data_IF_146521142307
#
_entry.id   IF_146521142307
#
_cell.length_a   1.000
_cell.length_b   1.000
_cell.length_c   1.000
_cell.angle_alpha   90.00
_cell.angle_beta   90.00
_cell.angle_gamma   90.00
#
_symmetry.space_group_name_H-M   'P 1'
#
loop_
_entity.id
_entity.type
_entity.pdbx_description
1 polymer ?
#
# COMPACT_ATOMS: atom_id res chain seq x y z
N UNK A 1 37.82 24.06 10.65
CA UNK A 1 37.36 23.97 9.42
C UNK A 1 37.74 22.18 8.99
N UNK A 2 38.38 21.75 8.59
CA UNK A 2 38.67 20.51 8.58
C UNK A 2 37.33 19.10 8.83
N UNK A 3 37.20 19.68 10.34
CA UNK A 3 36.44 18.61 10.89
C UNK A 3 34.68 19.28 10.19
N UNK A 4 34.53 20.65 10.37
CA UNK A 4 33.10 20.82 9.89
C UNK A 4 32.58 20.73 8.54
N UNK A 5 33.86 20.36 7.60
CA UNK A 5 33.87 19.76 6.22
C UNK A 5 33.32 18.41 6.11
N UNK A 6 33.85 17.70 7.14
CA UNK A 6 33.91 16.17 7.47
C UNK A 6 32.53 15.85 8.21
N UNK A 7 32.07 16.65 8.96
CA UNK A 7 30.77 16.68 9.40
C UNK A 7 29.37 16.95 8.13
N UNK A 8 29.73 17.45 7.68
CA UNK A 8 28.15 17.70 6.44
C UNK A 8 28.42 16.38 5.25
N UNK A 9 30.18 15.87 5.30
CA UNK A 9 29.73 15.05 4.11
C UNK A 9 29.18 13.43 5.16
N UNK A 10 29.41 13.26 6.18
CA UNK A 10 28.76 12.51 6.84
C UNK A 10 27.58 12.53 7.26
N UNK A 11 27.24 13.34 7.67
CA UNK A 11 25.48 14.08 7.69
C UNK A 11 25.04 13.59 5.94
N UNK A 12 25.26 14.48 4.83
CA UNK A 12 24.60 14.26 3.66
C UNK A 12 24.84 12.42 3.04
N UNK A 13 25.50 11.81 3.76
CA UNK A 13 25.62 10.27 3.22
C UNK A 13 24.81 9.97 4.31
N UNK A 14 24.36 10.19 5.79
CA UNK A 14 23.69 9.67 6.45
C UNK A 14 21.85 9.86 5.93
N UNK A 15 21.49 10.95 5.37
CA UNK A 15 20.55 11.65 4.78
C UNK A 15 20.27 10.68 3.37
N UNK A 16 21.33 10.79 2.66
CA UNK A 16 21.22 9.75 1.29
C UNK A 16 20.87 8.20 1.18
N UNK A 17 21.21 7.84 3.15
CA UNK A 17 21.28 6.18 3.26
C UNK A 17 19.39 6.10 3.48
N UNK A 18 19.18 7.04 3.91
CA UNK A 18 17.68 7.66 5.00
C UNK A 18 16.63 7.11 3.61
N UNK A 19 16.79 8.53 3.17
CA UNK A 19 16.13 8.71 1.40
C UNK A 19 15.97 7.17 0.40
N UNK A 20 17.37 6.53 0.06
CA UNK A 20 17.37 5.67 -0.24
C UNK A 20 16.52 4.35 -0.20
N UNK A 21 16.41 3.94 1.11
CA UNK A 21 15.68 2.81 2.04
C UNK A 21 14.52 3.55 1.68
N UNK A 22 14.01 4.76 2.31
CA UNK A 22 12.51 5.47 2.72
C UNK A 22 11.95 5.13 0.50
N UNK A 23 12.35 5.50 -0.31
CA UNK A 23 12.35 5.16 -1.16
C UNK A 23 12.08 3.80 -1.91
N UNK A 24 13.18 2.73 -1.27
CA UNK A 24 13.22 1.62 -1.45
C UNK A 24 11.67 1.02 -0.82
N UNK A 25 11.60 1.11 0.39
CA UNK A 25 10.78 0.39 1.33
C UNK A 25 9.21 1.17 0.41
N UNK A 26 8.85 2.20 0.07
CA UNK A 26 7.60 2.36 -0.58
C UNK A 26 7.56 1.99 -1.71
N UNK A 27 8.44 1.35 -2.77
CA UNK A 27 8.05 1.30 -3.90
C UNK A 27 8.16 -0.50 -3.72
N UNK A 28 8.98 -0.99 -2.70
CA UNK A 28 8.39 -2.95 -2.15
C UNK A 28 7.25 -2.73 -1.52
N UNK A 29 6.34 -1.81 -0.95
CA UNK A 29 4.92 -1.80 -0.39
C UNK A 29 4.06 -1.66 -1.23
N UNK A 30 4.43 -0.75 -2.37
CA UNK A 30 3.37 -0.23 -3.87
C UNK A 30 3.71 -1.83 -4.42
N UNK A 31 4.48 -2.76 -4.79
CA UNK A 31 4.61 -3.79 -5.51
C UNK A 31 4.11 -4.57 -4.93
N UNK A 32 4.27 -4.94 -3.04
CA UNK A 32 3.32 -5.77 -2.78
C UNK A 32 1.45 -5.76 -2.93
N UNK A 33 1.50 -4.08 -2.66
CA UNK A 33 -0.25 -3.97 -2.69
C UNK A 33 -0.72 -3.98 -4.12
N UNK A 34 0.09 -4.06 -5.33
CA UNK A 34 0.06 -4.38 -6.47
C UNK A 34 -0.37 -5.93 -6.77
N UNK A 35 0.28 -6.72 -5.82
CA UNK A 35 0.45 -8.51 -6.09
C UNK A 35 -0.87 -8.72 -5.01
N UNK A 36 -0.97 -8.07 -3.97
CA UNK A 36 -2.58 -8.26 -3.16
C UNK A 36 -3.54 -8.59 -4.12
N UNK A 37 -3.80 -7.17 -5.35
CA UNK A 37 -4.53 -7.41 -6.31
C UNK A 37 -4.91 -8.75 -6.95
N UNK A 38 -6.06 -9.25 -6.59
CA UNK A 38 -6.24 -10.76 -7.57
C UNK A 38 -7.14 -10.05 -8.48
N UNK A 39 -7.48 -11.13 -9.41
CA UNK A 39 -8.29 -11.21 -10.77
C UNK A 39 -9.30 -11.95 -10.09
N UNK A 40 -10.62 -11.42 -9.97
CA UNK A 40 -11.60 -13.17 -9.79
C UNK A 40 -12.34 -13.01 -10.70
N UNK A 41 -12.09 -14.70 -10.83
CA UNK A 41 -12.71 -14.88 -11.60
C UNK A 41 -13.96 -16.33 -11.06
N UNK A 42 -14.94 -16.41 -11.53
CA UNK A 42 -15.75 -17.47 -11.59
C UNK A 42 -16.62 -17.11 -10.20
N UNK A 43 -16.67 -18.04 -8.86
CA UNK A 43 -17.15 -17.82 -7.82
C UNK A 43 -17.13 -16.44 -7.18
N UNK A 44 -17.45 -15.42 -6.68
CA UNK A 44 -17.30 -14.50 -5.64
C UNK A 44 -16.36 -14.89 -4.21
N UNK A 45 -15.54 -14.22 -3.80
CA UNK A 45 -14.59 -14.84 -2.92
C UNK A 45 -15.36 -14.86 -1.30
N UNK A 46 -15.23 -15.13 -0.10
CA UNK A 46 -16.04 -15.62 0.47
C UNK A 46 -15.85 -13.88 1.74
N UNK A 47 -14.68 -13.04 1.96
CA UNK A 47 -14.85 -12.03 2.18
C UNK A 47 -14.46 -10.59 1.20
N UNK A 48 -15.33 -10.90 0.13
CA UNK A 48 -15.71 -9.97 -0.91
C UNK A 48 -16.65 -8.85 -0.24
N UNK A 49 -16.32 -7.31 0.18
CA UNK A 49 -17.01 -6.77 0.24
C UNK A 49 -18.09 -6.24 -1.14
N UNK A 50 -19.43 -6.24 -1.23
CA UNK A 50 -20.44 -5.60 -1.98
C UNK A 50 -21.18 -5.01 -1.28
N UNK A 51 -21.24 -3.50 -1.56
CA UNK A 51 -21.94 -2.56 -1.41
C UNK A 51 -23.65 -2.72 -2.52
N UNK A 52 -24.60 -2.65 -0.90
CA UNK A 52 -25.53 -3.54 -1.88
C UNK A 52 -27.14 -2.55 -1.07
N UNK A 53 -27.82 -2.02 -1.78
CA UNK A 53 -29.39 -1.18 -1.09
C UNK A 53 -30.22 -1.60 -1.30
N UNK A 54 -30.96 -1.89 0.18
CA UNK A 54 -32.31 -2.45 0.10
C UNK A 54 -32.92 -1.47 1.76
N UNK A 55 -34.28 -1.39 1.26
CA UNK A 55 -35.19 -0.93 2.06
C UNK A 55 -34.51 0.99 2.15
N UNK A 56 -34.00 1.08 1.20
CA UNK A 56 -33.33 2.41 0.50
C UNK A 56 -32.25 2.92 1.44
N UNK A 57 -31.51 1.73 2.14
CA UNK A 57 -30.29 1.72 3.11
C UNK A 57 -29.12 1.08 2.62
N UNK A 58 -28.31 2.25 2.58
CA UNK A 58 -26.79 1.21 2.00
C UNK A 58 -26.27 0.56 3.00
N UNK A 59 -25.88 -0.69 2.61
CA UNK A 59 -25.26 -1.83 3.45
C UNK A 59 -23.98 -2.71 3.00
N UNK A 60 -22.56 -2.87 3.70
CA UNK A 60 -22.02 -3.75 2.94
C UNK A 60 -22.56 -5.24 3.25
N UNK A 61 -22.30 -5.84 2.26
CA UNK A 61 -22.60 -7.94 2.59
C UNK A 61 -21.35 -8.05 2.21
N UNK A 62 -21.24 -9.45 2.51
CA UNK A 62 -20.10 -10.36 2.27
C UNK A 62 -20.20 -11.02 1.44
N UNK A 63 -19.10 -11.69 0.71
CA UNK A 63 -19.57 -12.23 -0.22
C UNK A 63 -20.10 -13.96 -0.11
N UNK A 64 -19.80 -14.20 0.77
CA UNK A 64 -20.83 -15.39 1.22
C UNK A 64 -22.14 -15.25 1.20
N UNK A 65 -22.52 -13.99 2.37
CA UNK A 65 -23.53 -13.81 2.44
C UNK A 65 -24.24 -13.41 1.70
N UNK A 66 -23.65 -13.46 0.39
CA UNK A 66 -24.68 -12.21 -0.54
C UNK A 66 -25.44 -12.94 -1.32
N UNK A 67 -25.78 -14.07 -1.77
CA UNK A 67 -26.76 -15.36 -1.92
C UNK A 67 -28.04 -15.39 -1.12
N UNK A 68 -27.87 -15.43 0.24
CA UNK A 68 -28.92 -15.43 1.38
C UNK A 68 -29.05 -14.13 1.66
N UNK A 69 -28.70 -12.59 1.22
CA UNK A 69 -29.04 -11.61 1.44
C UNK A 69 -30.29 -11.27 0.56
N UNK A 70 -29.90 -11.74 -0.79
CA UNK A 70 -30.84 -11.61 -2.35
C UNK A 70 -32.07 -12.04 -2.13
N UNK A 71 -31.75 -13.31 -1.25
CA UNK A 71 -32.74 -14.26 -1.13
C UNK A 71 -33.77 -13.43 -0.13
N UNK A 72 -33.44 -12.60 1.10
CA UNK A 72 -34.07 -12.22 2.14
C UNK A 72 -34.79 -10.32 1.67
N UNK A 73 -33.86 -10.15 0.86
CA UNK A 73 -34.55 -8.50 0.25
C UNK A 73 -34.70 -8.42 -0.99
N UNK A 74 -35.41 -9.04 -1.84
CA UNK A 74 -36.10 -9.05 -3.33
C UNK A 74 -36.00 -7.75 -3.93
N UNK A 75 -36.05 -5.95 -3.20
CA UNK A 75 -35.90 -5.21 -3.39
C UNK A 75 -34.55 -4.66 -3.84
N UNK A 76 -33.37 -5.25 -3.20
CA UNK A 76 -32.80 -4.81 -3.41
C UNK A 76 -32.02 -4.59 -4.40
N UNK A 77 -30.68 -3.55 -4.27
CA UNK A 77 -29.78 -2.73 -6.26
C UNK A 77 -28.70 -2.86 -5.70
N UNK A 78 -27.32 -2.83 -6.62
CA UNK A 78 -26.77 -2.85 -6.28
C UNK A 78 -25.84 -1.15 -6.73
N UNK A 79 -27.52 -0.58 -7.84
CA UNK A 79 -26.68 0.36 -7.97
C UNK A 79 -26.72 2.16 -7.25
N UNK A 80 -25.88 2.64 -6.95
CA UNK A 80 -26.17 3.91 -6.12
C UNK A 80 -26.72 5.40 -6.48
N UNK A 81 -27.75 5.73 -6.47
CA UNK A 81 -28.41 7.19 -7.34
C UNK A 81 -27.28 8.35 -6.86
N UNK A 82 -26.71 8.66 -7.78
CA UNK A 82 -25.93 10.28 -8.31
C UNK A 82 -25.92 10.90 -7.01
N UNK A 83 -26.93 11.05 -6.85
CA UNK A 83 -27.91 12.21 -5.97
C UNK A 83 -27.77 11.85 -4.99
N UNK A 84 -27.74 10.31 -4.28
CA UNK A 84 -27.63 9.74 -2.61
C UNK A 84 -26.27 8.95 -2.78
N UNK A 85 -25.42 9.53 -3.67
CA UNK A 85 -23.80 9.24 -2.96
C UNK A 85 -23.73 9.74 -2.23
N UNK A 86 -23.37 10.64 -1.97
CA UNK A 86 -22.81 11.78 -0.46
C UNK A 86 -23.10 10.61 0.80
N UNK A 87 -24.78 11.04 0.79
CA UNK A 87 -25.27 10.80 1.62
C UNK A 87 -25.22 9.27 2.29
N UNK A 88 -25.26 8.07 1.04
CA UNK A 88 -24.91 6.73 1.52
C UNK A 88 -23.67 6.83 1.63
N UNK A 89 -22.55 7.42 1.62
CA UNK A 89 -21.20 7.61 2.17
C UNK A 89 -20.89 7.57 3.68
N UNK A 90 -21.83 8.72 3.58
CA UNK A 90 -21.82 9.14 5.26
C UNK A 90 -22.74 7.83 5.97
N UNK A 91 -23.73 7.55 5.73
CA UNK A 91 -24.46 5.90 6.26
C UNK A 91 -23.06 4.89 6.62
N UNK A 92 -22.63 4.56 5.33
CA UNK A 92 -21.76 3.67 5.44
C UNK A 92 -20.80 3.77 6.50
N UNK A 93 -20.32 4.85 6.65
CA UNK A 93 -18.49 5.51 7.04
C UNK A 93 -19.49 5.23 8.87
N UNK A 94 -20.60 5.98 9.18
CA UNK A 94 -21.34 6.07 10.25
C UNK A 94 -21.56 4.76 10.68
N UNK A 95 -21.81 3.91 10.08
CA UNK A 95 -22.52 2.40 10.23
C UNK A 95 -21.03 1.41 10.72
N UNK A 96 -19.93 1.58 11.22
CA UNK A 96 -18.75 0.69 11.49
C UNK A 96 -18.62 0.26 12.49
N UNK A 97 -18.24 -0.41 13.35
CA UNK A 97 -17.69 -0.72 14.85
C UNK A 97 -16.87 -0.15 15.29
N UNK A 98 -15.25 0.49 14.52
CA UNK A 98 -14.60 1.43 14.99
C UNK A 98 -15.14 2.66 15.68
N UNK A 99 -16.57 3.20 14.86
CA UNK A 99 -16.90 4.78 15.39
C UNK A 99 -17.90 4.11 16.33
N UNK A 100 -18.45 2.72 17.13
CA UNK A 100 -19.52 2.28 17.95
C UNK A 100 -18.56 2.48 19.66
N UNK A 101 -18.71 3.53 20.08
CA UNK A 101 -18.25 3.85 21.40
C UNK A 101 -19.15 2.86 22.91
N UNK A 102 -18.56 2.62 23.58
CA UNK A 102 -19.46 1.72 24.50
C UNK A 102 -20.12 2.81 25.20
N UNK A 103 -22.14 2.64 25.31
CA UNK A 103 -22.43 0.81 25.14
C UNK A 103 -22.53 0.34 24.11
N UNK A 104 -22.48 0.81 23.02
CA UNK A 104 -23.30 0.51 21.68
C UNK A 104 -22.53 -0.48 20.86
N UNK A 105 -21.50 -0.78 21.42
CA UNK A 105 -20.08 -1.99 20.96
C UNK A 105 -20.54 -3.26 21.09
N UNK A 106 -20.06 -3.86 19.94
CA UNK A 106 -20.73 -5.12 19.97
C UNK A 106 -19.76 -5.94 19.26
N UNK A 107 -18.55 -7.02 19.74
CA UNK A 107 -17.64 -7.55 19.27
C UNK A 107 -18.01 -8.40 18.47
N UNK A 108 -19.59 -9.19 18.33
CA UNK A 108 -20.11 -10.42 17.68
C UNK A 108 -21.20 -9.52 16.63
N UNK A 109 -20.93 -8.32 16.54
CA UNK A 109 -21.78 -7.26 14.64
C UNK A 109 -20.95 -8.13 13.94
N UNK A 110 -21.95 -8.15 13.06
CA UNK A 110 -21.92 -8.70 11.72
C UNK A 110 -21.38 -7.50 10.57
N UNK A 111 -20.98 -5.94 11.47
CA UNK A 111 -20.80 -4.69 10.89
C UNK A 111 -19.35 -4.60 10.54
N UNK A 112 -19.00 -4.17 9.54
CA UNK A 112 -17.32 -4.13 9.37
C UNK A 112 -16.52 -3.26 10.29
N UNK A 113 -15.21 -3.35 10.61
CA UNK A 113 -14.21 -2.51 11.35
C UNK A 113 -14.07 -1.02 10.79
N UNK A 114 -13.93 -0.94 9.55
CA UNK A 114 -14.17 0.11 8.67
C UNK A 114 -15.06 -0.31 7.67
N UNK A 115 -15.54 0.78 6.83
CA UNK A 115 -15.98 0.54 5.74
C UNK A 115 -16.11 2.13 4.41
N UNK A 116 -15.88 1.86 3.73
CA UNK A 116 -16.20 3.13 2.32
C UNK A 116 -16.06 2.60 1.21
N UNK A 117 -16.75 3.62 -0.28
CA UNK A 117 -16.79 2.77 -1.37
C UNK A 117 -17.23 4.64 -1.87
N UNK A 118 -16.64 4.02 -3.21
CA UNK A 118 -16.29 4.98 -4.27
C UNK A 118 -17.11 4.36 -5.55
N UNK A 119 -17.62 5.59 -6.18
CA UNK A 119 -18.00 5.25 -7.83
C UNK A 119 -16.84 5.59 -8.38
N UNK A 120 -16.36 4.69 -9.80
CA UNK A 120 -15.36 5.40 -10.26
C UNK A 120 -15.72 6.02 -11.79
N UNK A 121 -16.57 5.28 -12.24
CA UNK A 121 -17.55 5.57 -13.26
C UNK A 121 -18.96 5.09 -13.75
N UNK A 122 -19.78 5.82 -14.48
CA UNK A 122 -21.72 5.68 -14.78
C UNK A 122 -21.01 5.06 -16.49
N UNK A 123 -21.61 4.05 -17.02
CA UNK A 123 -21.52 3.69 -18.68
C UNK A 123 -22.14 2.28 -18.77
N UNK A 124 -23.69 3.28 -19.62
CA UNK A 124 -24.82 1.82 -20.47
C UNK A 124 -25.19 1.14 -19.21
N UNK A 125 -25.67 2.07 -18.26
CA UNK A 125 -26.36 1.21 -17.24
C UNK A 125 -25.75 0.51 -16.34
N UNK A 126 -24.17 1.02 -15.80
CA UNK A 126 -23.68 0.19 -15.52
C UNK A 126 -22.68 1.23 -14.18
N UNK A 127 -22.46 1.20 -13.17
CA UNK A 127 -21.35 1.40 -12.18
C UNK A 127 -20.30 0.84 -12.06
N UNK A 128 -18.99 1.21 -11.80
CA UNK A 128 -18.00 0.81 -11.34
C UNK A 128 -17.75 1.08 -10.31
N UNK A 129 -17.67 0.07 -8.85
CA UNK A 129 -17.51 0.51 -7.79
C UNK A 129 -15.98 -0.12 -7.50
N UNK A 130 -15.76 0.61 -6.10
CA UNK A 130 -14.74 0.18 -5.03
C UNK A 130 -14.72 0.38 -4.16
N UNK A 131 -15.07 -0.66 -3.22
CA UNK A 131 -15.73 -1.06 -1.94
C UNK A 131 -14.45 -1.66 -1.07
N UNK A 132 -14.20 -0.90 -0.01
CA UNK A 132 -13.37 -1.52 1.28
C UNK A 132 -14.32 -1.26 2.51
N UNK A 133 -13.82 -2.67 3.16
CA UNK A 133 -14.72 -3.09 3.58
C UNK A 133 -13.76 -3.72 4.60
N UNK A 134 -13.52 -3.91 6.01
CA UNK A 134 -12.72 -4.74 6.87
C UNK A 134 -13.33 -5.06 8.14
N UNK A 135 -12.46 -6.84 8.71
CA UNK A 135 -13.21 -7.34 10.20
C UNK A 135 -12.26 -6.37 10.99
N UNK A 136 -11.01 -6.42 10.68
CA UNK A 136 -10.20 -5.21 12.02
C UNK A 136 -9.37 -4.21 11.73
N UNK A 137 -8.73 -3.40 12.09
CA UNK A 137 -8.09 -2.62 12.01
C UNK A 137 -6.63 -3.15 11.29
N UNK A 138 -6.27 -4.09 10.95
CA UNK A 138 -4.92 -4.52 10.40
C UNK A 138 -5.29 -5.17 9.32
N UNK A 139 -6.47 -5.63 8.56
CA UNK A 139 -6.29 -5.97 7.39
C UNK A 139 -6.75 -4.98 6.31
N UNK A 140 -6.48 -5.23 5.21
CA UNK A 140 -6.85 -4.33 3.68
C UNK A 140 -7.75 -5.58 3.25
N UNK A 141 -9.00 -4.80 2.92
CA UNK A 141 -10.07 -5.69 1.97
C UNK A 141 -10.42 -4.84 1.38
N UNK A 142 -10.86 -4.91 -0.41
CA UNK A 142 -10.85 -4.24 -1.34
C UNK A 142 -11.50 -4.65 -2.34
N UNK A 143 -12.73 -4.59 -2.54
CA UNK A 143 -13.80 -5.41 -3.59
C UNK A 143 -13.92 -4.26 -4.84
N UNK A 144 -13.27 -4.48 -6.12
CA UNK A 144 -13.81 -3.78 -7.57
C UNK A 144 -14.35 -4.76 -8.42
N UNK A 145 -15.48 -4.26 -8.57
CA UNK A 145 -16.58 -4.59 -9.66
C UNK A 145 -17.42 -3.46 -10.40
N UNK A 146 -18.03 -4.50 -11.54
CA UNK A 146 -18.64 -3.75 -12.29
C UNK A 146 -20.60 -4.37 -11.72
N UNK A 147 -21.31 -3.45 -11.58
CA UNK A 147 -22.68 -3.59 -11.15
C UNK A 147 -23.65 -2.95 -12.17
N UNK A 148 -25.00 -4.04 -12.25
CA UNK A 148 -26.27 -3.61 -13.02
C UNK A 148 -27.05 -3.40 -11.63
N UNK A 149 -28.60 -2.59 -12.01
CA UNK A 149 -28.90 -2.72 -10.90
C UNK A 149 -29.38 -4.68 -9.81
N UNK A 150 -29.14 -5.38 -10.49
CA UNK A 150 -29.34 -6.67 -10.13
C UNK A 150 -28.00 -7.83 -10.25
N UNK A 151 -27.18 -7.75 -10.72
CA UNK A 151 -26.02 -8.43 -10.61
C UNK A 151 -24.40 -7.42 -10.63
N UNK A 152 -23.69 -8.40 -10.40
CA UNK A 152 -22.34 -7.90 -9.92
C UNK A 152 -21.29 -8.78 -11.04
N UNK A 153 -20.21 -7.93 -11.50
CA UNK A 153 -19.12 -8.38 -12.27
C UNK A 153 -17.97 -8.01 -11.48
N UNK A 154 -17.41 -9.32 -10.39
CA UNK A 154 -16.18 -9.02 -10.12
C UNK A 154 -15.37 -8.78 -11.10
N UNK A 155 -14.20 -7.84 -10.24
CA UNK A 155 -12.83 -7.95 -11.37
C UNK A 155 -11.91 -8.02 -10.80
N UNK A 156 -11.72 -7.57 -9.39
CA UNK A 156 -10.32 -7.53 -8.77
C UNK A 156 -10.51 -7.75 -6.97
N UNK A 157 -9.84 -8.39 -6.33
CA UNK A 157 -10.51 -8.35 -5.01
C UNK A 157 -8.83 -8.20 -4.41
N UNK A 158 -8.38 -7.17 -3.49
CA UNK A 158 -7.31 -7.14 -2.86
C UNK A 158 -7.61 -7.24 -1.46
N UNK A 159 -6.70 -8.44 -0.64
CA UNK A 159 -6.75 -8.61 0.45
C UNK A 159 -5.22 -8.84 1.06
N UNK A 160 -4.95 -8.31 2.10
CA UNK A 160 -3.51 -8.44 2.99
C UNK A 160 -4.01 -7.80 4.29
N UNK A 161 -2.52 -8.39 4.85
CA UNK A 161 -2.98 -8.00 6.56
C UNK A 161 -1.26 -6.79 6.62
N UNK A 162 -2.14 -5.68 6.45
CA UNK A 162 -1.02 -4.35 6.75
C UNK A 162 0.16 -4.59 7.08
N UNK A 163 -0.08 -4.74 8.65
CA UNK A 163 1.69 -5.32 9.64
C UNK A 163 2.61 -6.35 9.10
N UNK A 164 1.60 -7.41 8.25
CA UNK A 164 2.16 -8.12 8.14
C UNK A 164 3.46 -7.81 6.33
N UNK A 165 3.03 -6.69 5.75
CA UNK A 165 3.07 -5.91 4.57
C UNK A 165 4.74 -5.23 4.80
N UNK A 166 4.68 -4.41 5.81
CA UNK A 166 5.82 -3.74 6.25
C UNK A 166 7.20 -4.97 6.89
N UNK A 167 6.28 -6.09 8.00
CA UNK A 167 7.45 -7.09 8.09
C UNK A 167 7.87 -8.08 7.01
N UNK A 168 7.50 -7.74 6.06
CA UNK A 168 7.99 -8.34 4.91
C UNK A 168 8.92 -7.46 4.14
N UNK A 169 8.50 -6.16 3.51
CA UNK A 169 9.35 -5.54 3.24
C UNK A 169 10.42 -4.82 3.21
N UNK A 170 10.36 -4.42 5.23
CA UNK A 170 11.66 -3.68 5.90
C UNK A 170 12.82 -4.68 5.67
N UNK A 171 13.09 -5.47 5.79
CA UNK A 171 14.13 -6.51 5.96
C UNK A 171 14.77 -6.09 4.31
N UNK A 172 14.13 -6.26 3.48
CA UNK A 172 14.23 -6.59 1.78
C UNK A 172 14.81 -5.21 1.38
N UNK A 173 14.13 -4.08 1.88
CA UNK A 173 14.64 -3.13 1.68
C UNK A 173 15.98 -2.54 2.39
N UNK A 174 16.42 -3.15 3.74
CA UNK A 174 17.27 -2.62 4.49
C UNK A 174 18.26 -3.28 3.62
N UNK A 175 18.47 -4.84 3.39
CA UNK A 175 19.65 -5.25 2.47
C UNK A 175 19.33 -4.84 1.19
N UNK A 176 18.66 -4.21 0.01
CA UNK A 176 18.87 -3.43 -1.03
C UNK A 176 19.54 -2.21 -0.73
N UNK A 177 19.10 -1.63 0.39
CA UNK A 177 19.69 -0.08 0.61
C UNK A 177 21.25 -0.53 1.07
N UNK A 178 21.59 -1.34 2.03
CA UNK A 178 23.03 -1.72 2.20
C UNK A 178 23.95 -2.19 1.32
N UNK A 179 23.29 -3.13 0.16
CA UNK A 179 24.34 -3.25 -1.03
C UNK A 179 24.34 -2.03 -1.80
N UNK A 180 23.22 -1.19 -1.80
CA UNK A 180 23.92 0.01 -2.92
C UNK A 180 24.64 0.91 -2.69
N UNK A 181 24.52 0.92 -1.15
CA UNK A 181 25.68 1.74 -0.36
C UNK A 181 26.95 1.19 -0.28
N UNK A 182 27.06 0.24 -0.23
CA UNK A 182 28.36 -0.99 -0.16
C UNK A 182 28.96 -0.37 -1.58
N UNK A 183 28.28 -0.89 -2.56
CA UNK A 183 28.72 -0.45 -4.11
C UNK A 183 29.17 0.68 -4.32
N UNK A 184 28.49 2.04 -4.16
CA UNK A 184 28.77 3.55 -3.92
C UNK A 184 30.50 3.43 -3.48
N UNK A 185 30.13 2.72 -2.42
CA UNK A 185 31.30 3.07 -1.47
C UNK A 185 33.04 2.59 -1.43
N UNK A 186 32.72 1.50 -2.52
CA UNK A 186 33.43 0.82 -3.37
C UNK A 186 34.15 1.75 -4.61
N UNK A 187 33.17 1.89 -5.57
CA UNK A 187 33.23 2.66 -6.69
C UNK A 187 33.83 4.27 -6.02
N UNK A 188 33.16 4.92 -4.97
CA UNK A 188 34.35 6.10 -4.62
C UNK A 188 35.40 5.84 -4.15
N UNK A 189 35.91 4.72 -3.49
CA UNK A 189 37.44 4.15 -3.08
C UNK A 189 38.12 3.93 -4.27
N UNK A 190 37.56 3.13 -5.05
CA UNK A 190 38.45 3.21 -6.28
C UNK A 190 38.91 3.97 -7.44
N UNK A 191 37.68 5.28 -7.37
CA UNK A 191 38.21 6.96 -8.23
C UNK A 191 39.18 7.83 -7.43
N UNK A 192 38.80 7.39 -6.11
CA UNK A 192 39.58 8.17 -5.10
C UNK A 192 41.42 7.58 -4.71
N UNK A 193 40.92 6.33 -4.46
CA UNK A 193 42.33 5.73 -4.69
C UNK A 193 43.64 5.64 -5.87
N UNK A 194 42.65 5.56 -6.83
CA UNK A 194 43.58 5.73 -8.38
C UNK A 194 44.59 7.29 -8.73
N UNK A 195 44.15 8.14 -7.77
CA UNK A 195 45.07 9.44 -8.15
C UNK A 195 46.39 9.83 -7.30
N UNK A 196 46.76 8.90 -6.36
CA UNK A 196 47.61 8.90 -5.28
C UNK A 196 48.70 7.77 -5.28
N UNK A 197 49.01 7.55 -6.71
CA UNK A 197 50.40 6.79 -7.37
C UNK A 197 51.32 7.59 -7.81
N UNK A 198 51.21 8.52 -8.41
CA UNK A 198 52.18 9.70 -8.45
C UNK A 198 52.81 10.34 -6.92
N UNK A 199 53.27 9.46 -6.06
CA UNK A 199 54.46 9.99 -5.61
C UNK A 199 55.67 9.70 -6.47
N UNK A 200 56.16 10.57 -7.30
CA UNK A 200 57.68 10.50 -8.02
C UNK A 200 58.70 9.83 -6.72
N UNK A 201 59.15 8.92 -6.67
CA UNK A 201 60.54 9.04 -6.15
C UNK A 201 61.23 9.34 -6.83
N UNK A 202 61.67 10.51 -6.16
CA UNK A 202 62.93 11.74 -7.04
C UNK A 202 64.12 10.73 -6.48
N UNK A 203 64.51 9.82 -7.14
CA UNK A 203 65.77 9.37 -6.67
C UNK A 203 67.03 10.79 -6.05
N UNK A 204 66.84 11.15 -5.36
CA UNK A 204 68.39 11.97 -5.11
C UNK A 204 69.13 11.01 -5.70
N UNK A 205 70.08 12.06 -6.57
CA UNK A 205 71.50 11.68 -7.14
C UNK A 205 72.17 12.34 -6.19
N UNK A 206 72.83 11.49 -5.42
CA UNK A 206 74.11 11.98 -4.66
C UNK A 206 75.51 11.65 -5.82
N UNK A 207 75.92 12.77 -5.94
CA UNK A 207 77.15 13.21 -7.05
C UNK A 207 78.12 13.35 -5.87
N UNK A 208 78.62 11.97 -5.26
CA UNK A 208 79.78 11.76 -5.24
C UNK A 208 80.85 12.16 -6.17
N UNK A 209 81.72 13.35 -6.38
CA UNK A 209 82.82 13.41 -6.68
C UNK A 209 83.73 14.16 -5.91
N UNK A 210 84.83 13.22 -5.43
CA UNK A 210 86.08 13.34 -4.76
C UNK A 210 86.78 13.92 -6.23
N UNK A 211 87.90 15.21 -6.25
CA UNK A 211 89.00 15.86 -6.09
C UNK A 211 89.05 16.83 -5.52
#
# INVERSE_FOLDING_TARGET
MQKFLRGFGCLGVALGVFVTFAVTEFLLMMRVHQQARKEVHGMLPDSFPVLVIADKRPQIVWGDKLAEFKATHPDYSFLVPPEKEAEYRQQIEANVRALQSPPNFDWDSELPWSASFKIEGHANGRQQLLVDATFDDDRMNVGWYEATEKEIQPRYHTMYFGPGHVLGTFPVAVLITATLWIAVGIVWRAKTSGNNSLTKLSIVRSNGTDV
#
